data_IF_660235133778
#
_entry.id   IF_660235133778
#
_cell.length_a   1.000
_cell.length_b   1.000
_cell.length_c   1.000
_cell.angle_alpha   90.00
_cell.angle_beta   90.00
_cell.angle_gamma   90.00
#
_symmetry.space_group_name_H-M   'P 1'
#
loop_
_entity.id
_entity.type
_entity.pdbx_description
1 polymer ?
#
# COMPACT_ATOMS: atom_id res chain seq x y z
N UNK A 1 9.26 -21.89 -3.43
CA UNK A 1 8.15 -22.11 -4.21
C UNK A 1 7.06 -20.89 -4.13
N UNK A 2 6.55 -20.84 -5.09
CA UNK A 2 5.67 -19.95 -4.76
C UNK A 2 4.16 -20.52 -4.45
N UNK A 3 3.39 -20.64 -3.48
CA UNK A 3 2.01 -21.71 -3.58
C UNK A 3 1.34 -21.08 -4.28
N UNK A 4 0.99 -21.73 -5.33
CA UNK A 4 -0.79 -21.46 -6.11
C UNK A 4 -1.76 -22.05 -5.75
N UNK A 5 -2.48 -20.46 -5.89
CA UNK A 5 -3.83 -21.23 -4.76
C UNK A 5 -4.81 -21.23 -5.72
N UNK A 6 -5.53 -21.77 -6.36
CA UNK A 6 -6.61 -21.93 -7.17
C UNK A 6 -7.81 -21.52 -6.51
N UNK A 7 -8.44 -20.38 -7.57
CA UNK A 7 -9.77 -19.70 -7.08
C UNK A 7 -10.99 -20.17 -8.54
N UNK A 8 -11.93 -20.76 -8.26
CA UNK A 8 -13.03 -21.05 -8.96
C UNK A 8 -13.60 -19.97 -9.44
N UNK A 9 -13.45 -19.44 -10.97
CA UNK A 9 -14.53 -18.60 -11.53
C UNK A 9 -15.78 -18.67 -12.54
N UNK A 10 -16.75 -17.94 -12.07
CA UNK A 10 -17.84 -18.11 -13.37
C UNK A 10 -17.58 -17.33 -14.43
N UNK A 11 -17.86 -17.73 -15.81
CA UNK A 11 -17.67 -16.93 -16.85
C UNK A 11 -19.20 -16.06 -16.96
N UNK A 12 -18.85 -14.39 -17.24
CA UNK A 12 -20.16 -13.74 -17.26
C UNK A 12 -20.15 -13.60 -19.00
N UNK A 13 -21.13 -13.94 -19.81
CA UNK A 13 -21.71 -13.13 -20.84
C UNK A 13 -22.34 -11.63 -21.13
N UNK A 14 -22.75 -11.46 -19.66
CA UNK A 14 -23.31 -10.21 -19.64
C UNK A 14 -22.43 -8.92 -18.87
N UNK A 15 -21.65 -8.37 -19.45
CA UNK A 15 -20.93 -7.04 -19.31
C UNK A 15 -22.00 -6.31 -19.18
N UNK A 16 -21.45 -5.05 -18.03
CA UNK A 16 -22.19 -3.71 -17.87
C UNK A 16 -22.39 -3.33 -16.91
N UNK A 17 -22.61 -2.04 -16.42
CA UNK A 17 -22.96 -1.47 -14.94
C UNK A 17 -24.31 -2.14 -14.25
N UNK A 18 -25.27 -2.38 -14.76
CA UNK A 18 -26.09 -3.27 -14.13
C UNK A 18 -26.01 -5.06 -14.04
N UNK A 19 -25.07 -5.69 -14.38
CA UNK A 19 -24.57 -7.09 -14.16
C UNK A 19 -23.86 -7.24 -13.32
N UNK A 20 -23.12 -5.95 -13.36
CA UNK A 20 -22.02 -6.30 -12.06
C UNK A 20 -22.43 -5.85 -10.59
N UNK A 21 -23.33 -5.08 -10.72
CA UNK A 21 -24.17 -4.82 -9.25
C UNK A 21 -25.13 -5.60 -9.00
N UNK A 22 -25.74 -6.44 -9.32
CA UNK A 22 -26.25 -7.70 -9.25
C UNK A 22 -25.46 -8.81 -8.79
N UNK A 23 -23.89 -8.98 -9.48
CA UNK A 23 -22.97 -9.79 -8.81
C UNK A 23 -22.54 -9.38 -7.70
N UNK A 24 -22.63 -8.25 -7.41
CA UNK A 24 -22.09 -8.11 -5.69
C UNK A 24 -23.45 -8.17 -4.93
N UNK A 25 -24.82 -7.90 -5.23
CA UNK A 25 -25.36 -8.11 -4.66
C UNK A 25 -26.10 -9.25 -4.41
N UNK A 26 -25.42 -10.41 -5.29
CA UNK A 26 -25.37 -11.84 -5.04
C UNK A 26 -23.80 -12.38 -3.65
N UNK A 27 -22.93 -11.59 -3.24
CA UNK A 27 -21.87 -11.69 -2.81
C UNK A 27 -20.87 -12.39 -3.79
N UNK A 28 -20.82 -11.79 -4.97
CA UNK A 28 -19.96 -12.29 -5.97
C UNK A 28 -19.22 -10.62 -6.57
N UNK A 29 -17.76 -10.73 -7.05
CA UNK A 29 -16.99 -9.88 -7.25
C UNK A 29 -16.29 -9.98 -8.68
N UNK A 30 -17.21 -8.54 -9.44
CA UNK A 30 -16.85 -8.72 -10.67
C UNK A 30 -14.96 -8.70 -11.27
N UNK A 31 -14.82 -9.41 -12.37
CA UNK A 31 -12.86 -9.51 -12.65
C UNK A 31 -12.64 -9.96 -14.05
N UNK A 32 -12.03 -8.78 -13.82
CA UNK A 32 -11.26 -9.16 -15.64
C UNK A 32 -9.85 -9.90 -15.85
N UNK A 33 -9.64 -10.87 -16.58
CA UNK A 33 -8.48 -11.33 -17.30
C UNK A 33 -8.17 -11.03 -18.24
N UNK A 34 -6.76 -9.97 -18.73
CA UNK A 34 -6.63 -9.97 -19.49
C UNK A 34 -4.76 -10.36 -19.57
N UNK A 35 -4.34 -9.64 -20.86
CA UNK A 35 -3.10 -9.88 -21.10
C UNK A 35 -3.24 -11.78 -21.68
N UNK A 36 -1.19 -12.25 -22.24
CA UNK A 36 -0.95 -12.91 -22.67
C UNK A 36 -1.35 -13.02 -24.31
N UNK A 37 -1.47 -12.04 -24.95
CA UNK A 37 -2.06 -11.65 -26.25
C UNK A 37 -3.74 -12.63 -26.41
N UNK A 38 -4.12 -12.73 -25.52
CA UNK A 38 -5.31 -13.29 -25.59
C UNK A 38 -6.52 -12.44 -25.60
N UNK A 39 -7.96 -12.31 -25.87
CA UNK A 39 -9.37 -12.10 -25.44
C UNK A 39 -9.14 -11.69 -24.02
N UNK A 40 -9.68 -10.71 -23.52
CA UNK A 40 -10.44 -10.16 -22.36
C UNK A 40 -11.43 -11.16 -21.59
N UNK A 41 -11.39 -11.93 -20.78
CA UNK A 41 -12.69 -12.74 -20.06
C UNK A 41 -13.23 -12.11 -18.87
N UNK A 42 -14.32 -11.87 -18.64
CA UNK A 42 -15.03 -11.37 -18.10
C UNK A 42 -15.38 -12.40 -16.72
N UNK A 43 -15.37 -12.37 -15.72
CA UNK A 43 -15.34 -13.53 -14.48
C UNK A 43 -16.27 -12.90 -13.63
N UNK A 44 -16.87 -13.89 -12.25
CA UNK A 44 -17.39 -13.86 -11.08
C UNK A 44 -16.60 -14.73 -10.43
N UNK A 45 -15.80 -13.94 -9.22
CA UNK A 45 -15.28 -14.66 -8.15
C UNK A 45 -16.17 -14.89 -7.09
N UNK A 46 -16.25 -15.70 -5.79
CA UNK A 46 -16.34 -15.52 -4.59
C UNK A 46 -15.99 -14.30 -3.65
N UNK A 47 -16.89 -13.33 -3.48
CA UNK A 47 -16.20 -12.00 -2.40
C UNK A 47 -15.41 -12.98 -1.42
N UNK A 48 -16.35 -14.25 -0.22
CA UNK A 48 -15.44 -14.80 0.73
C UNK A 48 -13.84 -14.70 0.46
N UNK A 49 -13.98 -15.84 -0.17
CA UNK A 49 -12.44 -16.16 -0.66
C UNK A 49 -11.77 -15.17 -0.85
N UNK A 50 -12.16 -13.70 -1.43
CA UNK A 50 -11.25 -12.94 -2.33
C UNK A 50 -10.73 -12.07 -0.98
N UNK A 51 -11.57 -11.22 -0.20
CA UNK A 51 -11.70 -11.16 0.67
C UNK A 51 -10.07 -11.53 1.85
N UNK A 52 -11.05 -13.31 2.22
CA UNK A 52 -9.51 -13.38 2.88
C UNK A 52 -8.29 -13.51 2.67
N UNK A 53 -8.33 -13.83 1.19
CA UNK A 53 -7.22 -13.91 0.01
C UNK A 53 -6.24 -12.51 0.67
N UNK A 54 -7.08 -11.13 0.42
CA UNK A 54 -6.92 -9.90 0.30
C UNK A 54 -6.12 -9.31 1.90
N UNK A 55 -6.38 -10.23 3.36
CA UNK A 55 -6.56 -10.20 4.48
C UNK A 55 -5.48 -10.42 4.82
N UNK A 56 -4.95 -11.81 3.73
CA UNK A 56 -3.92 -12.38 4.43
C UNK A 56 -2.29 -12.18 3.98
N UNK A 57 -2.68 -10.78 3.31
CA UNK A 57 -1.26 -9.90 2.70
C UNK A 57 -0.78 -10.47 1.61
N UNK A 58 0.36 -10.12 1.00
CA UNK A 58 0.74 -10.40 0.00
C UNK A 58 -0.49 -10.59 -1.64
N UNK A 59 -1.32 -10.09 -1.62
CA UNK A 59 -2.48 -9.97 -2.71
C UNK A 59 -1.75 -9.89 -4.51
N UNK A 60 -1.16 -8.91 -4.42
CA UNK A 60 -0.36 -8.09 -5.67
C UNK A 60 0.80 -8.94 -6.10
N UNK A 61 1.58 -10.14 -5.29
CA UNK A 61 2.79 -10.53 -5.50
C UNK A 61 2.46 -12.02 -5.56
N UNK A 62 1.12 -12.87 -5.18
CA UNK A 62 0.46 -14.53 -4.74
C UNK A 62 0.32 -14.28 -6.28
N UNK A 63 0.84 -15.81 -6.68
CA UNK A 63 0.01 -16.32 -8.45
C UNK A 63 -1.14 -16.83 -7.96
N UNK A 64 -2.17 -16.61 -8.81
CA UNK A 64 -3.08 -17.56 -8.49
C UNK A 64 -3.78 -17.95 -9.71
N UNK A 65 -4.11 -19.49 -9.39
CA UNK A 65 -4.74 -20.14 -10.78
C UNK A 65 -6.38 -19.96 -11.02
N UNK A 66 -6.91 -19.75 -12.08
CA UNK A 66 -8.60 -18.91 -12.01
C UNK A 66 -8.79 -20.34 -13.15
N UNK A 67 -9.78 -21.10 -12.53
CA UNK A 67 -10.50 -22.29 -12.92
C UNK A 67 -11.87 -20.98 -14.33
N UNK A 68 -11.84 -21.53 -15.11
CA UNK A 68 -12.40 -20.83 -16.06
C UNK A 68 -12.92 -22.13 -17.16
N UNK A 69 -14.04 -22.90 -17.08
CA UNK A 69 -15.21 -23.67 -17.49
C UNK A 69 -14.53 -24.79 -18.13
N UNK A 70 -13.55 -25.51 -16.95
CA UNK A 70 -12.33 -26.45 -16.90
C UNK A 70 -11.05 -26.12 -17.12
N UNK A 71 -10.85 -24.72 -17.65
CA UNK A 71 -9.45 -24.33 -18.10
C UNK A 71 -8.79 -23.78 -16.76
N UNK A 72 -8.08 -24.09 -16.49
CA UNK A 72 -6.90 -23.67 -15.25
C UNK A 72 -5.92 -22.24 -16.54
N UNK A 73 -6.52 -21.19 -15.92
CA UNK A 73 -5.49 -19.51 -16.41
C UNK A 73 -4.75 -19.51 -14.82
N UNK A 74 -3.20 -19.35 -15.24
CA UNK A 74 -2.17 -18.64 -14.52
C UNK A 74 -2.53 -17.03 -14.52
N UNK A 75 -2.32 -16.18 -13.41
CA UNK A 75 -3.03 -14.93 -13.49
C UNK A 75 -2.17 -14.49 -12.30
N UNK A 76 -2.10 -13.15 -12.53
CA UNK A 76 -1.29 -12.10 -11.11
C UNK A 76 -2.37 -11.34 -11.03
N UNK A 77 -2.79 -10.53 -9.84
CA UNK A 77 -3.96 -9.87 -9.42
C UNK A 77 -2.76 -8.43 -10.13
N UNK A 78 -3.84 -7.56 -10.53
CA UNK A 78 -2.83 -6.24 -11.16
C UNK A 78 -3.22 -5.02 -10.81
N UNK A 79 -4.29 -4.87 -9.81
CA UNK A 79 -5.61 -3.97 -9.52
C UNK A 79 -6.50 -4.24 -8.83
N UNK A 80 -6.71 -3.91 -7.85
CA UNK A 80 -7.95 -4.21 -7.04
C UNK A 80 -8.90 -3.09 -6.31
N UNK A 81 -10.30 -2.54 -7.16
CA UNK A 81 -10.75 -1.08 -6.66
C UNK A 81 -11.53 -1.59 -5.32
N UNK A 82 -11.53 -0.87 -4.30
CA UNK A 82 -11.75 -0.99 -3.04
C UNK A 82 -13.09 -0.02 -2.93
N UNK A 83 -14.34 -0.60 -1.75
CA UNK A 83 -14.81 0.83 -1.78
C UNK A 83 -14.69 1.75 -0.54
N UNK A 84 -14.75 3.26 -0.87
CA UNK A 84 -13.77 3.90 -0.26
C UNK A 84 -14.17 4.02 1.19
N UNK A 85 -15.45 3.49 1.26
CA UNK A 85 -16.12 3.45 3.31
C UNK A 85 -16.18 2.04 3.94
N UNK A 86 -16.45 1.26 3.00
CA UNK A 86 -16.32 -0.48 3.46
C UNK A 86 -15.20 -0.94 3.51
N UNK A 87 -14.24 -0.97 2.68
CA UNK A 87 -13.24 -1.64 1.95
C UNK A 87 -13.55 -2.97 1.72
N UNK A 88 -14.66 -3.04 0.57
CA UNK A 88 -14.93 -4.60 -0.03
C UNK A 88 -14.91 -4.37 -1.07
N UNK A 89 -14.06 -4.98 -1.73
CA UNK A 89 -13.51 -5.26 -2.96
C UNK A 89 -15.01 -5.12 -4.26
N UNK A 90 -14.31 -4.33 -5.02
CA UNK A 90 -15.26 -3.68 -6.38
C UNK A 90 -15.18 -4.68 -7.18
N UNK A 91 -13.97 -4.40 -7.61
CA UNK A 91 -13.52 -5.31 -8.99
C UNK A 91 -12.19 -5.37 -8.95
N UNK A 92 -11.83 -6.41 -9.58
CA UNK A 92 -10.22 -6.90 -9.95
C UNK A 92 -9.56 -7.40 -11.03
N UNK A 93 -8.73 -6.66 -11.74
CA UNK A 93 -7.89 -6.73 -12.36
C UNK A 93 -6.66 -8.12 -12.46
N UNK A 94 -6.84 -9.16 -13.28
CA UNK A 94 -5.97 -10.20 -13.48
C UNK A 94 -5.37 -10.19 -14.64
N UNK A 95 -3.67 -10.29 -14.35
CA UNK A 95 -2.70 -10.37 -15.74
C UNK A 95 -2.38 -11.84 -15.67
N UNK A 96 -2.86 -11.95 -17.26
CA UNK A 96 -2.51 -13.54 -17.61
C UNK A 96 -0.68 -13.39 -17.60
N UNK A 97 -0.02 -14.53 -16.87
CA UNK A 97 1.39 -14.63 -16.94
C UNK A 97 1.68 -16.02 -17.50
N UNK A 98 3.04 -15.80 -18.45
CA UNK A 98 3.13 -17.20 -18.81
C UNK A 98 5.19 -16.83 -18.01
N UNK A 99 5.69 -18.02 -17.71
CA UNK A 99 6.62 -18.31 -17.06
C UNK A 99 7.61 -17.85 -18.03
N UNK A 100 7.91 -17.40 -18.73
CA UNK A 100 8.93 -16.92 -19.31
C UNK A 100 8.72 -15.22 -19.84
N UNK A 101 7.49 -14.61 -19.28
CA UNK A 101 7.19 -12.97 -19.23
C UNK A 101 7.67 -12.50 -18.43
N UNK A 102 8.75 -11.57 -18.22
CA UNK A 102 8.98 -10.66 -17.13
C UNK A 102 7.90 -10.03 -16.70
N UNK A 103 7.96 -9.21 -15.62
CA UNK A 103 6.59 -8.69 -15.13
C UNK A 103 7.01 -7.67 -13.58
N UNK A 104 6.42 -6.54 -13.47
CA UNK A 104 6.86 -5.32 -12.43
C UNK A 104 6.02 -6.21 -11.55
N UNK A 105 5.95 -6.09 -10.25
CA UNK A 105 5.48 -6.28 -9.19
C UNK A 105 6.12 -5.71 -8.36
N UNK A 106 4.93 -4.51 -7.33
CA UNK A 106 5.02 -4.22 -6.19
C UNK A 106 5.00 -5.37 -5.25
N UNK A 107 6.61 -5.62 -4.76
CA UNK A 107 6.48 -6.19 -3.11
C UNK A 107 6.80 -5.83 -1.95
N UNK A 108 6.21 -5.86 -0.68
CA UNK A 108 6.13 -5.64 0.49
C UNK A 108 7.10 -5.74 1.34
N UNK A 109 7.69 -4.78 1.87
CA UNK A 109 8.87 -4.70 2.66
C UNK A 109 8.54 -4.79 4.44
N UNK A 110 9.42 -6.34 4.94
CA UNK A 110 9.14 -6.66 5.75
C UNK A 110 10.23 -6.30 6.86
N UNK A 111 10.52 -5.16 8.08
CA UNK A 111 10.83 -5.11 8.69
C UNK A 111 11.53 -6.01 9.60
N UNK A 112 12.61 -6.37 9.81
CA UNK A 112 13.30 -7.50 10.90
C UNK A 112 14.54 -6.77 11.77
N UNK A 113 14.43 -7.13 12.88
CA UNK A 113 15.66 -6.41 14.44
C UNK A 113 15.44 -4.96 14.65
N UNK A 114 13.88 -4.57 14.62
CA UNK A 114 13.38 -3.82 15.07
C UNK A 114 14.00 -3.41 16.88
N UNK A 115 14.31 -4.65 17.74
CA UNK A 115 14.41 -4.51 18.29
C UNK A 115 15.80 -4.79 19.13
N UNK A 116 16.58 -4.71 18.11
CA UNK A 116 17.68 -5.11 17.87
C UNK A 116 18.60 -3.51 17.60
N UNK A 117 17.40 -2.67 17.12
CA UNK A 117 18.26 -1.11 16.52
C UNK A 117 18.52 -0.43 17.65
N UNK A 118 19.71 0.32 17.97
CA UNK A 118 20.05 1.29 19.04
C UNK A 118 19.14 2.37 18.89
N UNK A 119 19.04 2.42 17.37
CA UNK A 119 18.17 3.62 17.46
C UNK A 119 16.51 3.83 17.71
N UNK A 120 15.78 2.51 17.73
CA UNK A 120 14.71 2.51 18.09
C UNK A 120 14.55 2.26 19.71
N UNK A 121 15.77 1.81 20.15
CA UNK A 121 15.79 1.59 21.62
C UNK A 121 15.55 2.84 22.05
N UNK A 122 16.37 4.04 22.07
CA UNK A 122 16.80 5.47 22.08
C UNK A 122 15.41 6.56 21.72
N UNK A 123 14.63 5.67 21.46
CA UNK A 123 12.81 6.30 21.41
C UNK A 123 12.99 6.63 19.55
N UNK A 124 13.68 6.59 18.99
CA UNK A 124 13.18 6.96 17.61
C UNK A 124 12.53 6.24 16.76
N UNK A 125 11.72 7.13 16.10
CA UNK A 125 10.56 6.72 15.09
C UNK A 125 11.04 6.47 13.79
N UNK A 126 10.74 4.77 13.33
CA UNK A 126 10.80 4.24 11.70
C UNK A 126 10.28 5.45 11.19
N UNK A 127 10.35 6.00 10.27
CA UNK A 127 9.72 6.44 8.85
C UNK A 127 9.95 5.72 7.64
N UNK A 128 8.94 5.46 7.62
CA UNK A 128 8.80 4.17 6.23
C UNK A 128 8.47 5.18 5.13
N UNK A 129 9.49 5.26 4.20
CA UNK A 129 9.19 6.57 2.85
C UNK A 129 8.50 5.78 1.97
N UNK A 130 8.69 4.07 1.37
CA UNK A 130 8.36 3.28 0.70
C UNK A 130 7.56 1.65 1.38
N UNK A 131 6.49 1.79 2.02
CA UNK A 131 5.95 0.39 2.11
C UNK A 131 6.08 -0.87 0.93
N UNK A 132 5.98 -0.55 -0.24
CA UNK A 132 6.21 -1.59 -1.25
C UNK A 132 7.45 -1.08 -2.43
N UNK A 133 8.26 -2.43 -3.02
CA UNK A 133 9.16 -1.83 -3.43
C UNK A 133 8.94 -2.32 -5.43
N UNK A 134 9.04 -1.62 -6.48
CA UNK A 134 8.55 -2.16 -7.54
C UNK A 134 9.94 -3.32 -7.62
N UNK A 135 9.52 -4.18 -8.03
CA UNK A 135 10.76 -5.19 -8.76
C UNK A 135 10.54 -6.11 -9.42
N UNK A 136 11.30 -6.05 -10.93
CA UNK A 136 11.21 -7.06 -12.09
C UNK A 136 11.30 -8.28 -12.26
N UNK A 137 10.73 -9.20 -12.29
CA UNK A 137 11.23 -10.22 -12.24
C UNK A 137 10.22 -11.42 -12.67
N UNK A 138 10.37 -12.98 -12.48
CA UNK A 138 9.62 -14.06 -13.72
C UNK A 138 8.56 -14.44 -12.53
N UNK A 139 7.34 -14.81 -13.36
CA UNK A 139 6.26 -15.00 -12.31
C UNK A 139 6.99 -16.45 -11.19
N UNK A 140 7.51 -17.36 -11.94
CA UNK A 140 7.90 -18.07 -10.50
C UNK A 140 9.18 -17.57 -9.59
N UNK A 141 9.56 -16.81 -9.71
CA UNK A 141 10.23 -16.21 -8.74
C UNK A 141 10.09 -15.04 -7.47
N UNK A 142 8.75 -14.66 -7.74
CA UNK A 142 7.97 -13.87 -7.54
C UNK A 142 8.09 -13.62 -5.60
N UNK A 143 8.85 -12.96 -5.24
CA UNK A 143 9.15 -13.51 -3.66
C UNK A 143 7.94 -12.61 -2.92
N UNK A 144 7.74 -13.28 -1.55
CA UNK A 144 6.38 -13.03 -0.85
C UNK A 144 6.64 -11.53 -0.07
N UNK A 145 8.08 -11.19 0.68
CA UNK A 145 8.06 -10.01 1.10
C UNK A 145 9.61 -10.09 0.75
N UNK A 146 10.05 -8.61 0.92
CA UNK A 146 11.34 -8.04 0.90
C UNK A 146 11.94 -7.79 2.53
N UNK A 147 12.78 -9.00 3.01
CA UNK A 147 13.04 -8.32 4.55
C UNK A 147 14.10 -7.25 4.37
N UNK A 148 13.83 -5.98 5.21
CA UNK A 148 15.15 -5.23 5.80
C UNK A 148 15.60 -5.18 7.51
N UNK A 149 16.58 -5.65 7.34
CA UNK A 149 17.23 -5.55 9.05
C UNK A 149 17.28 -4.36 9.22
N UNK A 150 17.04 -4.24 10.37
CA UNK A 150 17.41 -2.98 11.13
C UNK A 150 18.08 -3.09 12.37
N UNK A 151 18.87 -4.13 12.42
CA UNK A 151 20.38 -4.69 13.00
C UNK A 151 20.97 -3.76 13.44
N UNK A 152 21.00 -2.97 14.04
CA UNK A 152 22.74 -1.62 14.32
C UNK A 152 22.03 -0.24 13.65
N UNK A 153 21.26 0.04 13.05
CA UNK A 153 20.57 1.50 12.76
C UNK A 153 20.48 2.68 13.74
N UNK A 154 21.05 3.39 13.70
CA UNK A 154 21.17 4.73 14.78
C UNK A 154 19.94 5.57 14.12
N UNK A 155 19.77 6.45 15.02
CA UNK A 155 19.12 7.59 14.95
C UNK A 155 19.39 8.61 13.46
N UNK A 156 18.79 8.82 12.79
CA UNK A 156 19.15 9.84 11.70
C UNK A 156 20.06 8.95 10.47
N UNK A 157 19.93 7.68 10.28
CA UNK A 157 20.06 6.83 9.38
C UNK A 157 18.70 6.55 8.33
N UNK A 158 19.68 6.72 6.92
CA UNK A 158 18.76 6.04 5.91
C UNK A 158 19.40 4.87 5.27
N UNK A 159 17.99 3.61 5.18
CA UNK A 159 18.06 2.54 4.64
C UNK A 159 17.66 2.35 3.57
N UNK A 160 18.54 2.05 2.37
CA UNK A 160 18.83 2.48 0.99
C UNK A 160 18.02 1.01 0.27
N UNK A 161 18.06 1.55 -0.93
CA UNK A 161 17.53 -0.24 -2.00
C UNK A 161 18.62 -1.59 -1.27
N UNK A 162 19.83 -0.87 -1.27
CA UNK A 162 21.60 -1.48 -1.59
C UNK A 162 21.25 -2.70 -0.10
N UNK A 163 20.68 -2.05 0.52
CA UNK A 163 20.72 -2.66 2.11
C UNK A 163 19.57 -4.08 2.25
N UNK A 164 18.67 -4.19 0.70
CA UNK A 164 17.41 -5.07 1.43
C UNK A 164 18.17 -6.70 0.55
N UNK A 165 17.67 -7.02 1.61
CA UNK A 165 18.39 -9.08 0.89
C UNK A 165 17.48 -9.58 -0.23
N UNK A 166 17.95 -9.48 -1.53
CA UNK A 166 17.20 -9.48 -3.05
C UNK A 166 17.41 -11.33 -3.29
N UNK A 167 16.47 -11.90 -3.64
CA UNK A 167 16.55 -13.00 -3.49
C UNK A 167 16.82 -13.51 -4.75
N UNK A 168 17.52 -14.37 -5.66
CA UNK A 168 18.35 -14.43 -6.77
C UNK A 168 17.23 -14.56 -7.43
N UNK A 169 17.28 -13.43 -8.94
CA UNK A 169 16.69 -13.46 -10.15
C UNK A 169 15.63 -12.51 -9.83
N UNK A 170 15.53 -11.43 -8.81
CA UNK A 170 14.58 -10.38 -8.77
C UNK A 170 15.81 -9.51 -8.72
N UNK A 171 15.28 -8.30 -10.25
CA UNK A 171 16.10 -6.70 -10.32
C UNK A 171 14.96 -5.74 -9.97
N UNK A 172 15.47 -4.89 -9.28
CA UNK A 172 14.48 -3.87 -8.62
C UNK A 172 14.39 -3.25 -10.18
N UNK A 173 13.27 -2.66 -10.69
CA UNK A 173 12.70 -1.64 -11.64
C UNK A 173 13.99 -0.97 -11.45
N UNK A 174 13.72 -0.30 -10.88
CA UNK A 174 14.75 1.09 -10.46
C UNK A 174 16.29 0.64 -10.36
N UNK A 175 17.48 0.83 -11.11
CA UNK A 175 18.35 0.75 -11.34
C UNK A 175 19.13 1.84 -11.32
N UNK A 176 18.62 2.85 -11.66
CA UNK A 176 19.16 4.06 -11.69
C UNK A 176 19.70 5.12 -10.31
N UNK A 177 19.34 4.63 -9.72
CA UNK A 177 19.28 5.47 -8.21
C UNK A 177 19.12 4.34 -6.84
N UNK A 178 19.70 5.03 -5.82
CA UNK A 178 19.79 4.13 -4.58
C UNK A 178 18.30 5.29 -4.07
N UNK A 179 17.49 4.49 -3.61
CA UNK A 179 16.26 5.32 -3.16
C UNK A 179 16.30 5.10 -1.56
N UNK A 180 15.89 5.67 -0.98
CA UNK A 180 15.89 5.22 0.66
C UNK A 180 14.03 4.88 0.63
N UNK A 181 14.41 3.38 1.23
CA UNK A 181 12.85 2.87 2.11
C UNK A 181 12.47 3.58 3.27
N UNK A 182 13.57 3.49 4.31
CA UNK A 182 13.00 3.65 5.69
C UNK A 182 14.46 4.80 5.92
N UNK A 183 14.07 5.82 7.30
CA UNK A 183 14.76 6.35 7.64
C UNK A 183 14.60 6.07 9.37
N UNK A 184 15.39 6.15 10.28
CA UNK A 184 14.95 6.28 12.05
C UNK A 184 15.45 7.85 12.18
N UNK A 185 13.85 8.65 12.66
CA UNK A 185 14.03 9.99 12.56
C UNK A 185 14.23 10.21 14.55
N UNK A 186 14.74 10.89 15.01
CA UNK A 186 14.53 11.65 16.06
C UNK A 186 13.48 11.53 16.81
N UNK A 187 13.00 11.03 18.05
CA UNK A 187 11.37 11.51 18.90
C UNK A 187 11.51 12.99 18.97
N UNK A 188 10.16 13.34 17.75
CA UNK A 188 9.83 14.88 18.29
C UNK A 188 9.04 15.01 19.76
N UNK A 189 9.95 14.45 20.97
CA UNK A 189 9.74 15.15 22.39
C UNK A 189 10.28 16.01 22.69
N UNK A 190 9.70 17.16 22.31
CA UNK A 190 10.03 18.52 22.93
C UNK A 190 10.44 18.03 24.84
N UNK A 191 11.15 17.89 25.44
CA UNK A 191 11.33 17.81 26.63
C UNK A 191 11.26 18.72 27.49
N UNK A 192 9.33 18.79 27.66
CA UNK A 192 9.62 19.86 28.52
C UNK A 192 10.27 19.41 29.78
N UNK A 193 11.87 20.55 29.37
CA UNK A 193 12.70 20.87 31.32
C UNK A 193 11.69 21.65 31.83
N UNK A 194 11.34 20.38 32.73
CA UNK A 194 10.40 20.78 34.08
C UNK A 194 12.08 21.21 34.86
N UNK A 195 12.45 22.69 35.00
CA UNK A 195 12.91 23.53 35.72
C UNK A 195 12.48 24.54 36.54
N UNK A 196 12.42 23.62 37.72
CA UNK A 196 11.11 24.01 39.16
C UNK A 196 12.71 24.66 40.08
N UNK A 197 13.03 25.47 39.90
CA UNK A 197 13.48 26.22 41.34
C UNK A 197 13.63 27.96 40.82
N UNK A 198 12.57 28.87 40.95
CA UNK A 198 12.61 29.59 42.76
C UNK A 198 13.64 30.75 42.52
N UNK A 199 13.15 32.07 42.46
CA UNK A 199 12.98 33.30 43.85
C UNK A 199 13.06 34.86 43.19
N UNK A 200 11.84 35.50 43.66
CA UNK A 200 12.13 36.62 44.32
C UNK A 200 11.79 37.87 42.76
N UNK A 201 10.74 38.44 42.85
CA UNK A 201 9.96 40.09 43.05
C UNK A 201 10.24 40.70 41.59
N UNK A 202 9.64 41.73 41.32
CA UNK A 202 8.45 42.40 42.07
C UNK A 202 7.64 43.29 40.36
N UNK A 203 6.74 43.27 40.79
CA UNK A 203 5.88 44.80 40.42
C UNK A 203 5.90 45.08 39.13
N UNK A 204 3.94 45.03 39.33
CA UNK A 204 2.95 46.29 38.48
C UNK A 204 3.43 46.40 36.81
N UNK A 205 2.07 46.67 36.12
CA UNK A 205 0.86 47.01 36.54
C UNK A 205 0.05 47.47 35.24
N UNK A 206 -1.27 47.20 35.09
CA UNK A 206 -2.05 48.17 34.11
C UNK A 206 -2.24 47.68 32.76
N UNK A 207 -3.63 46.37 32.76
CA UNK A 207 -5.01 47.60 32.53
C UNK A 207 -4.96 47.27 30.74
N UNK A 208 -6.50 47.15 30.75
CA UNK A 208 -7.41 48.05 29.15
C UNK A 208 -7.30 46.96 28.04
N UNK A 209 -8.60 46.24 27.85
CA UNK A 209 -9.73 45.82 27.28
C UNK A 209 -9.80 46.38 25.76
N UNK A 210 -10.84 45.95 25.22
CA UNK A 210 -11.38 46.14 24.02
C UNK A 210 -10.83 45.57 22.14
N UNK A 211 -11.62 44.43 22.05
CA UNK A 211 -12.52 44.48 20.96
C UNK A 211 -11.90 45.04 19.72
N UNK A 212 -11.76 44.22 18.87
CA UNK A 212 -12.20 44.67 16.99
C UNK A 212 -12.22 43.83 16.09
N UNK A 213 -13.79 43.41 16.24
CA UNK A 213 -14.41 42.53 14.70
C UNK A 213 -14.24 44.26 14.03
N UNK A 214 -13.46 43.80 12.47
CA UNK A 214 -14.37 43.98 10.79
C UNK A 214 -13.86 42.79 9.96
N UNK A 215 -14.42 41.91 9.73
CA UNK A 215 -14.14 41.86 8.34
C UNK A 215 -15.41 42.30 7.24
N UNK A 216 -14.18 43.40 6.54
CA UNK A 216 -14.69 44.09 5.67
C UNK A 216 -14.70 42.54 4.20
N UNK A 217 -16.40 43.21 3.71
CA UNK A 217 -16.80 43.46 2.66
C UNK A 217 -15.43 44.25 1.27
N UNK A 218 -15.80 43.57 0.03
CA UNK A 218 -17.11 43.62 -0.84
C UNK A 218 -16.26 43.01 -2.27
N UNK A 219 -17.22 42.28 -2.90
CA UNK A 219 -17.37 42.94 -4.12
C UNK A 219 -18.46 41.77 -5.24
N UNK A 220 -19.55 42.14 -5.46
CA UNK A 220 -20.67 43.17 -6.35
C UNK A 220 -20.12 42.55 -7.77
N UNK A 221 -20.85 42.19 -8.48
CA UNK A 221 -22.24 42.25 -9.13
C UNK A 221 -22.46 40.83 -10.12
N UNK A 222 -23.40 40.45 -10.28
CA UNK A 222 -24.88 41.53 -10.42
C UNK A 222 -25.93 40.44 -11.72
N UNK A 223 -26.95 41.01 -11.67
CA UNK A 223 -28.05 40.28 -12.02
C UNK A 223 -28.30 40.20 -13.19
N UNK A 224 -29.05 39.32 -14.16
CA UNK A 224 -30.44 39.26 -15.10
C UNK A 224 -30.72 38.67 -15.26
N UNK A 225 -31.91 38.40 -15.39
CA UNK A 225 -33.27 37.85 -15.63
C UNK A 225 -33.27 36.39 -16.62
#
# INVERSE_FOLDING_TARGET
>A
MSDITVLTAAARERVGKGSAREARRQGKIPAVIYGDKKSPASITLERKLLVRHLESGGFFNTLFDIELDGKLNRVLPRDVQLHPVTDVPEHIDFLRVSSTTRISVEVPVEFKGEDESPGLKTGGVLNVVRYNIEVSCTPDLIPTSLVLNLSGAEIGDSLHISAVSLPEGVTPTITDRDFTIATIAAPTVVKEETAATDDGTDTEASDGDSTSESAGEETEEGNDS
#
